data_IF_744947505798
#
_entry.id   IF_744947505798
#
_cell.length_a   1.000
_cell.length_b   1.000
_cell.length_c   1.000
_cell.angle_alpha   90.00
_cell.angle_beta   90.00
_cell.angle_gamma   90.00
#
_symmetry.space_group_name_H-M   'P 1'
#
loop_
_entity.id
_entity.type
_entity.pdbx_description
1 polymer ?
#
# COMPACT_ATOMS: atom_id res chain seq x y z
N UNK A 1 6.24 11.71 5.21
CA UNK A 1 6.53 10.77 5.80
C UNK A 1 7.39 9.99 5.36
N UNK A 2 8.42 9.33 6.25
CA UNK A 2 9.09 8.20 5.44
C UNK A 2 8.78 6.81 5.90
N UNK A 3 8.55 6.29 5.02
CA UNK A 3 8.38 4.50 5.43
C UNK A 3 9.03 3.64 4.44
N UNK A 4 9.76 2.45 5.05
CA UNK A 4 10.24 1.38 4.20
C UNK A 4 9.28 0.60 3.40
N UNK A 5 9.41 0.18 2.02
CA UNK A 5 8.57 -0.64 1.49
C UNK A 5 9.52 -1.78 1.61
N UNK A 6 8.34 -3.02 1.29
CA UNK A 6 9.03 -3.98 1.08
C UNK A 6 8.17 -5.04 0.07
N UNK A 7 8.41 -5.93 -0.71
CA UNK A 7 8.40 -6.25 -1.25
C UNK A 7 7.77 -7.46 -0.76
N UNK A 8 6.21 -8.42 -0.73
CA UNK A 8 6.37 -9.98 0.15
C UNK A 8 6.05 -10.63 -0.74
N UNK A 9 6.99 -12.07 -0.89
CA UNK A 9 6.40 -13.04 -2.05
C UNK A 9 5.13 -13.73 -1.62
N UNK A 10 4.62 -13.91 -0.80
CA UNK A 10 3.53 -14.97 -0.50
C UNK A 10 2.24 -14.33 0.05
N UNK A 11 1.55 -13.01 -0.69
CA UNK A 11 0.88 -12.42 -0.50
C UNK A 11 -0.41 -12.89 -1.73
N UNK A 12 -1.35 -13.63 -1.61
CA UNK A 12 -2.49 -13.93 -2.07
C UNK A 12 -3.11 -12.45 -3.07
N UNK A 13 -2.97 -11.41 -2.62
CA UNK A 13 -4.04 -10.30 -2.47
C UNK A 13 -3.21 -8.80 -3.51
N UNK A 14 -3.93 -8.26 -4.15
CA UNK A 14 -3.42 -7.15 -4.66
C UNK A 14 -2.98 -6.03 -4.33
N UNK A 15 -3.54 -5.77 -2.57
CA UNK A 15 -3.71 -5.00 -2.28
C UNK A 15 -2.42 -4.68 -1.38
N UNK A 16 -1.36 -3.65 -0.83
CA UNK A 16 -0.10 -3.33 -0.29
C UNK A 16 -1.27 -3.53 1.33
N UNK A 17 -0.49 -3.94 2.61
CA UNK A 17 -1.10 -3.81 3.75
C UNK A 17 0.01 -2.59 4.20
N UNK A 18 -0.74 -1.67 5.05
CA UNK A 18 0.01 -0.49 5.93
C UNK A 18 0.18 -0.81 7.46
N UNK A 19 1.17 0.02 7.88
CA UNK A 19 1.64 -0.42 9.25
C UNK A 19 0.22 0.35 10.08
N UNK A 20 -0.42 0.08 11.25
CA UNK A 20 -0.91 0.05 12.02
C UNK A 20 -0.75 1.77 12.11
N UNK A 21 0.36 1.88 12.43
CA UNK A 21 0.38 3.49 12.80
C UNK A 21 0.02 4.82 11.39
N UNK A 22 0.59 4.11 10.35
CA UNK A 22 0.32 4.82 9.15
C UNK A 22 -1.24 4.68 8.65
N UNK A 23 -1.99 3.84 8.68
CA UNK A 23 -3.39 3.92 9.17
C UNK A 23 -4.37 4.62 9.90
N UNK A 24 -3.82 4.77 11.58
CA UNK A 24 -4.20 6.01 11.97
C UNK A 24 -3.69 7.61 11.49
N UNK A 25 -2.61 7.52 11.26
CA UNK A 25 -1.98 9.21 10.96
C UNK A 25 -3.13 8.94 9.64
N UNK A 26 -3.55 8.53 9.02
CA UNK A 26 -4.34 8.81 7.42
C UNK A 26 -5.77 8.52 7.96
N UNK A 27 -5.95 7.98 9.08
CA UNK A 27 -7.67 7.94 9.83
C UNK A 27 -7.97 9.94 10.15
N UNK A 28 -6.80 10.37 10.93
CA UNK A 28 -6.93 11.28 11.61
C UNK A 28 -6.64 12.18 10.61
N UNK A 29 -6.38 12.39 9.40
CA UNK A 29 -5.85 13.27 8.33
C UNK A 29 -7.24 13.04 7.86
N UNK A 30 -8.05 12.27 7.31
CA UNK A 30 -9.45 12.29 6.39
C UNK A 30 -10.12 12.67 7.41
N UNK A 31 -10.62 12.75 9.15
CA UNK A 31 -10.82 13.13 9.69
C UNK A 31 -12.11 11.91 10.12
N UNK A 32 -11.66 10.65 9.83
CA UNK A 32 -12.75 9.80 10.10
C UNK A 32 -12.01 8.44 9.63
N UNK A 33 -12.93 7.62 9.72
CA UNK A 33 -12.61 6.06 8.78
C UNK A 33 -12.43 6.66 7.32
N UNK A 34 -11.41 5.40 7.05
CA UNK A 34 -10.80 5.41 5.43
C UNK A 34 -11.67 4.90 4.33
N UNK A 35 -11.84 4.74 3.19
CA UNK A 35 -12.80 4.62 2.28
C UNK A 35 -12.03 3.15 2.48
N UNK A 36 -13.13 1.68 2.15
CA UNK A 36 -12.67 0.81 1.97
C UNK A 36 -11.45 0.89 0.88
N UNK A 37 -11.34 1.19 -0.36
CA UNK A 37 -10.06 1.29 -1.18
C UNK A 37 -9.78 2.70 -1.18
N UNK A 38 -8.54 2.67 -0.88
CA UNK A 38 -7.78 3.75 -1.26
C UNK A 38 -6.73 3.58 -1.91
N UNK A 39 -6.40 4.64 -2.71
CA UNK A 39 -5.31 4.78 -3.40
C UNK A 39 -4.36 5.51 -2.97
N UNK A 40 -2.82 5.26 -3.19
CA UNK A 40 -1.73 5.70 -2.28
C UNK A 40 -0.62 6.10 -3.68
N UNK A 41 -0.52 6.78 -3.67
CA UNK A 41 1.26 7.40 -4.36
C UNK A 41 2.32 7.28 -3.35
N UNK A 42 2.95 6.41 -3.55
CA UNK A 42 4.61 5.86 -2.82
C UNK A 42 5.51 6.76 -3.81
N UNK A 43 6.09 8.15 -3.00
CA UNK A 43 7.21 8.75 -3.87
C UNK A 43 8.51 8.35 -2.92
N UNK A 44 9.48 7.56 -4.00
CA UNK A 44 10.94 7.42 -3.52
C UNK A 44 11.66 8.37 -3.40
N UNK A 45 12.88 8.55 -3.14
CA UNK A 45 13.62 9.73 -3.15
C UNK A 45 14.71 9.67 -4.25
N UNK A 46 14.70 8.50 -4.83
CA UNK A 46 15.41 8.44 -6.58
C UNK A 46 14.03 9.00 -7.36
N UNK A 47 12.92 10.15 -7.11
CA UNK A 47 12.14 10.49 -8.05
C UNK A 47 11.04 9.29 -9.11
N UNK A 48 11.45 8.02 -8.52
CA UNK A 48 10.50 6.89 -8.71
C UNK A 48 9.28 7.34 -7.96
N UNK A 49 7.94 7.11 -8.17
CA UNK A 49 6.72 7.15 -7.95
C UNK A 49 6.13 6.00 -8.33
N UNK A 50 5.17 5.02 -7.64
CA UNK A 50 4.18 4.61 -7.78
C UNK A 50 3.36 3.98 -6.73
N UNK A 51 2.15 3.32 -7.72
CA UNK A 51 0.89 3.88 -7.38
C UNK A 51 0.22 2.40 -6.59
N UNK A 52 -0.22 2.49 -5.79
CA UNK A 52 -0.59 1.01 -4.70
C UNK A 52 -2.19 0.78 -4.38
N UNK A 53 -2.97 0.45 -4.02
CA UNK A 53 -4.50 0.02 -3.88
C UNK A 53 -4.29 -0.48 -2.33
N UNK A 54 -4.89 -0.12 -1.67
CA UNK A 54 -4.84 -0.45 0.03
C UNK A 54 -6.57 -0.96 0.68
N UNK A 55 -6.99 -1.82 1.04
CA UNK A 55 -8.13 -2.45 1.37
C UNK A 55 -8.28 -2.89 2.31
N UNK A 56 -7.90 -1.82 3.47
CA UNK A 56 -7.88 -2.40 4.80
C UNK A 56 -6.89 -3.53 5.90
N UNK A 57 -5.98 -3.87 4.87
CA UNK A 57 -4.81 -5.07 5.51
C UNK A 57 -3.78 -3.91 6.08
N UNK A 58 -3.56 -4.45 7.51
CA UNK A 58 -3.01 -4.09 8.44
C UNK A 58 -1.74 -4.64 8.15
N UNK A 59 -0.65 -4.16 8.70
CA UNK A 59 0.97 -5.44 9.18
C UNK A 59 1.13 -4.69 10.58
N UNK A 60 2.35 -5.38 11.11
CA UNK A 60 2.62 -4.97 12.10
C UNK A 60 3.90 -4.26 12.74
N UNK A 61 4.61 -4.25 11.04
CA UNK A 61 5.78 -4.45 10.26
C UNK A 61 5.82 -2.45 10.48
N UNK A 62 6.76 -2.01 10.82
CA UNK A 62 6.61 -0.13 10.00
C UNK A 62 7.16 -0.05 8.61
N UNK A 63 6.99 -1.49 7.91
CA UNK A 63 7.25 -1.20 6.61
C UNK A 63 5.76 -1.33 5.65
N UNK A 64 5.51 -0.50 4.65
CA UNK A 64 4.34 -1.07 3.73
C UNK A 64 5.23 -2.26 3.13
N UNK A 65 4.01 -2.94 2.81
CA UNK A 65 4.74 -4.12 2.34
C UNK A 65 3.30 -4.62 1.16
N UNK A 66 3.82 -4.67 0.10
CA UNK A 66 3.65 -4.79 -1.45
C UNK A 66 3.32 -6.23 -1.58
N UNK A 67 2.12 -6.53 -2.39
CA UNK A 67 2.52 -8.03 -2.52
C UNK A 67 3.54 -8.39 -3.96
N UNK A 68 4.39 -8.84 -4.42
CA UNK A 68 5.20 -9.49 -5.16
C UNK A 68 3.92 -10.05 -6.40
N UNK A 69 3.29 -9.34 -7.02
CA UNK A 69 2.73 -9.64 -7.94
C UNK A 69 3.47 -10.36 -9.38
N UNK A 70 3.73 -11.77 -10.04
CA UNK A 70 4.67 -11.74 -10.43
C UNK A 70 4.33 -11.08 -12.28
N UNK A 71 4.85 -10.80 -13.12
CA UNK A 71 4.32 -10.06 -14.25
C UNK A 71 3.46 -10.47 -14.84
N UNK A 72 3.13 -11.98 -14.92
CA UNK A 72 1.98 -12.72 -15.70
C UNK A 72 0.74 -12.39 -14.91
N UNK A 73 0.37 -12.13 -14.01
CA UNK A 73 -0.80 -11.40 -13.51
C UNK A 73 -1.17 -10.23 -14.11
N UNK A 74 -0.23 -9.51 -14.16
CA UNK A 74 -0.45 -7.70 -14.20
C UNK A 74 -0.68 -7.46 -15.38
N UNK A 75 -1.23 -8.06 -16.30
CA UNK A 75 -2.35 -7.69 -17.45
C UNK A 75 -3.45 -6.71 -16.56
N UNK A 76 -2.82 -5.15 -16.49
CA UNK A 76 -2.96 -4.07 -16.17
C UNK A 76 -4.76 -4.28 -17.17
N UNK A 77 -6.04 -4.56 -15.71
CA UNK A 77 -7.54 -4.27 -15.75
C UNK A 77 -7.49 -2.19 -15.67
N UNK A 78 -6.85 -1.83 -17.24
CA UNK A 78 -6.75 -0.77 -17.22
C UNK A 78 -8.29 -0.57 -18.56
N UNK A 79 -9.59 -0.20 -17.73
CA UNK A 79 -10.74 0.06 -18.50
C UNK A 79 -10.99 1.57 -18.14
#
# INVERSE_FOLDING_TARGET
>A
MELEVRAVGEIASCFASLPLRLIQALQSTAGGFLPPLLALELKSHSGASWHVAWSGSASKSSAIEVPLVPPTRLRWFIY
#
